data_IF_519310088982
#
_entry.id   IF_519310088982
#
_cell.length_a   1.000
_cell.length_b   1.000
_cell.length_c   1.000
_cell.angle_alpha   90.00
_cell.angle_beta   90.00
_cell.angle_gamma   90.00
#
_symmetry.space_group_name_H-M   'P 1'
#
loop_
_entity.id
_entity.type
_entity.pdbx_description
1 polymer ?
#
# COMPACT_ATOMS: atom_id res chain seq x y z
N UNK A 1 5.31 5.16 27.34
CA UNK A 1 4.15 5.14 27.74
C UNK A 1 3.10 4.71 26.40
N UNK A 2 2.96 2.69 27.11
CA UNK A 2 2.95 2.32 26.05
C UNK A 2 1.18 2.04 25.77
N UNK A 3 1.06 3.00 24.60
CA UNK A 3 -0.56 3.01 24.50
C UNK A 3 -0.83 1.48 23.59
N UNK A 4 -2.09 0.54 24.39
CA UNK A 4 -2.41 -0.47 24.20
C UNK A 4 -3.50 0.05 23.08
N UNK A 5 -3.03 -0.67 21.52
CA UNK A 5 -3.86 0.02 20.46
C UNK A 5 -4.85 -1.26 20.92
N UNK A 6 -6.24 -0.35 21.04
CA UNK A 6 -7.68 -1.43 21.02
C UNK A 6 -8.69 -1.26 19.76
N UNK A 7 -8.52 -1.97 18.99
CA UNK A 7 -9.53 -1.98 18.08
C UNK A 7 -10.48 -3.44 18.21
N UNK A 8 -12.05 -2.92 18.20
CA UNK A 8 -13.16 -3.94 18.63
C UNK A 8 -14.01 -3.23 18.35
N UNK A 9 -15.53 -3.94 17.98
CA UNK A 9 -15.84 -4.69 17.05
C UNK A 9 -17.29 -4.69 16.45
N UNK A 10 -17.59 -5.18 15.38
CA UNK A 10 -18.89 -5.93 14.99
C UNK A 10 -18.53 -6.42 13.81
N UNK A 11 -18.99 -8.04 13.79
CA UNK A 11 -19.91 -8.73 15.25
C UNK A 11 -19.33 -10.39 14.46
N UNK A 12 -19.42 -11.38 15.83
CA UNK A 12 -19.00 -12.60 15.88
C UNK A 12 -17.43 -13.40 15.89
N UNK A 13 -16.96 -13.75 16.61
CA UNK A 13 -16.30 -14.65 16.48
C UNK A 13 -16.56 -15.67 15.97
N UNK A 14 -15.44 -16.10 14.35
CA UNK A 14 -15.33 -17.29 13.33
C UNK A 14 -14.19 -16.29 12.72
N UNK A 15 -12.92 -17.07 12.78
CA UNK A 15 -12.61 -16.56 11.00
C UNK A 15 -13.12 -16.70 9.89
N UNK A 16 -13.14 -16.29 9.19
CA UNK A 16 -14.42 -16.98 7.79
C UNK A 16 -14.16 -18.47 7.60
N UNK A 17 -15.12 -18.81 7.82
CA UNK A 17 -15.01 -20.27 7.62
C UNK A 17 -14.26 -20.95 6.62
N UNK A 18 -14.24 -20.07 5.32
CA UNK A 18 -13.24 -20.59 4.34
C UNK A 18 -11.52 -20.17 4.31
N UNK A 19 -10.86 -19.03 5.17
CA UNK A 19 -9.70 -18.91 4.98
C UNK A 19 -8.86 -19.94 4.98
N UNK A 20 -9.25 -21.13 5.53
CA UNK A 20 -8.01 -22.33 5.67
C UNK A 20 -8.13 -23.14 4.27
N UNK A 21 -9.40 -23.06 3.45
CA UNK A 21 -9.97 -23.59 2.50
C UNK A 21 -9.08 -22.61 1.05
N UNK A 22 -9.37 -21.52 1.66
CA UNK A 22 -8.39 -20.34 0.32
C UNK A 22 -7.29 -20.48 0.90
N UNK A 23 -6.62 -20.46 1.82
CA UNK A 23 -5.17 -20.55 2.15
C UNK A 23 -4.24 -21.83 1.33
N UNK A 24 -5.42 -23.50 1.55
CA UNK A 24 -4.58 -24.21 0.50
C UNK A 24 -5.06 -24.30 -0.93
N UNK A 25 -5.81 -23.37 -1.96
CA UNK A 25 -5.66 -23.12 -2.95
C UNK A 25 -4.58 -22.60 -3.40
N UNK A 26 -4.51 -21.31 -2.70
CA UNK A 26 -3.35 -20.42 -2.81
C UNK A 26 -2.16 -20.66 -2.92
N UNK A 27 -1.77 -21.60 -1.68
CA UNK A 27 -0.50 -22.61 -1.83
C UNK A 27 -0.59 -23.80 -2.53
N UNK A 28 -1.45 -24.01 -3.02
CA UNK A 28 -1.28 -25.33 -4.33
C UNK A 28 -0.88 -24.24 -5.86
N UNK A 29 -1.69 -23.29 -6.08
CA UNK A 29 -1.98 -22.92 -7.48
C UNK A 29 -0.20 -22.25 -7.60
N UNK A 30 0.22 -21.07 -6.50
CA UNK A 30 1.76 -20.85 -6.38
C UNK A 30 2.70 -21.32 -5.94
N UNK A 31 2.41 -23.15 -5.38
CA UNK A 31 3.62 -23.83 -4.98
C UNK A 31 4.84 -23.43 -5.71
N UNK A 32 5.21 -23.75 -7.04
CA UNK A 32 6.23 -23.62 -7.76
C UNK A 32 7.02 -22.22 -7.58
N UNK A 33 6.23 -21.44 -7.52
CA UNK A 33 6.79 -19.74 -7.40
C UNK A 33 6.81 -19.46 -5.67
N UNK A 34 6.75 -20.09 -5.19
CA UNK A 34 7.04 -19.96 -3.88
C UNK A 34 8.92 -19.21 -3.40
N UNK A 35 9.45 -19.89 -4.34
CA UNK A 35 11.08 -19.56 -3.76
C UNK A 35 11.08 -18.11 -3.46
N UNK A 36 11.26 -18.95 -2.12
CA UNK A 36 11.65 -17.74 -0.99
C UNK A 36 11.26 -16.48 -0.65
N UNK A 37 9.91 -16.22 -0.92
CA UNK A 37 8.86 -15.95 -0.55
C UNK A 37 8.20 -16.44 0.60
N UNK A 38 8.11 -16.22 2.19
CA UNK A 38 7.73 -16.59 3.05
C UNK A 38 6.43 -16.59 3.13
N UNK A 39 5.51 -17.92 3.24
CA UNK A 39 4.20 -17.93 3.75
C UNK A 39 3.67 -17.38 4.88
N UNK A 40 2.28 -16.70 5.18
CA UNK A 40 2.72 -16.59 6.98
C UNK A 40 1.98 -17.13 7.84
N UNK A 41 3.19 -17.13 9.23
CA UNK A 41 2.98 -17.82 10.04
C UNK A 41 1.35 -17.54 10.70
N UNK A 42 0.91 -17.95 11.85
CA UNK A 42 -0.20 -17.96 12.74
C UNK A 42 0.15 -16.26 13.55
N UNK A 43 -0.48 -15.17 13.41
CA UNK A 43 -0.39 -14.22 13.92
C UNK A 43 -0.02 -14.51 15.82
N UNK A 44 1.12 -13.44 15.77
CA UNK A 44 1.34 -12.98 17.37
C UNK A 44 -0.10 -13.16 17.84
N UNK A 45 -0.15 -12.41 19.55
CA UNK A 45 -1.79 -11.61 20.35
C UNK A 45 -1.94 -10.38 19.88
N UNK A 46 -0.63 -9.48 19.51
CA UNK A 46 -0.73 -8.24 19.15
C UNK A 46 -0.85 -7.62 17.44
N UNK A 47 -0.59 -8.59 16.89
CA UNK A 47 -0.76 -8.81 15.58
C UNK A 47 -1.45 -8.16 14.88
N UNK A 48 -1.74 -7.47 13.60
CA UNK A 48 -3.21 -7.16 13.18
C UNK A 48 -4.06 -8.91 12.56
N UNK A 49 -3.63 -9.83 12.29
CA UNK A 49 -4.26 -11.22 11.93
C UNK A 49 -5.34 -11.57 13.09
N UNK A 50 -4.56 -11.29 14.34
CA UNK A 50 -5.16 -11.86 15.93
C UNK A 50 -6.36 -10.77 16.01
N UNK A 51 -6.64 -9.48 15.57
CA UNK A 51 -7.34 -8.47 15.72
C UNK A 51 -8.34 -8.31 15.27
N UNK A 52 -8.17 -8.57 14.08
CA UNK A 52 -8.68 -8.25 12.74
C UNK A 52 -8.96 -9.38 11.59
N UNK A 53 -10.60 -9.97 11.59
CA UNK A 53 -10.80 -10.90 10.94
C UNK A 53 -10.52 -10.63 8.87
N UNK A 54 -9.77 -10.96 8.26
CA UNK A 54 -9.31 -10.66 6.82
C UNK A 54 -10.17 -12.17 6.19
N UNK A 55 -11.00 -11.80 5.33
CA UNK A 55 -11.45 -13.25 4.41
C UNK A 55 -10.27 -13.68 3.48
N UNK A 56 -9.16 -13.09 3.34
CA UNK A 56 -8.60 -13.04 1.83
C UNK A 56 -9.01 -12.64 0.83
N UNK A 57 -8.62 -12.69 -0.32
CA UNK A 57 -8.62 -12.41 -1.58
C UNK A 57 -7.70 -12.93 -3.15
N UNK A 58 -8.28 -14.09 -3.05
CA UNK A 58 -7.82 -14.95 -3.92
C UNK A 58 -7.17 -14.36 -5.50
N UNK A 59 -6.60 -14.69 -6.40
CA UNK A 59 -6.88 -13.75 -7.67
C UNK A 59 -7.73 -14.13 -8.45
N UNK A 60 -9.06 -15.04 -8.65
CA UNK A 60 -10.12 -15.36 -9.12
C UNK A 60 -11.36 -14.31 -8.36
N UNK A 61 -11.04 -14.27 -7.15
CA UNK A 61 -11.83 -13.29 -6.45
C UNK A 61 -11.23 -11.92 -6.96
N UNK A 62 -10.31 -11.18 -6.91
CA UNK A 62 -9.52 -10.29 -7.30
C UNK A 62 -9.95 -10.14 -8.97
N UNK A 63 -10.19 -10.58 -9.63
CA UNK A 63 -10.50 -10.62 -11.15
C UNK A 63 -11.97 -10.37 -11.57
N UNK A 64 -13.12 -10.90 -10.12
CA UNK A 64 -14.43 -10.36 -10.20
C UNK A 64 -14.32 -9.25 -9.63
N UNK A 65 -13.77 -9.00 -8.92
CA UNK A 65 -14.07 -7.34 -7.95
C UNK A 65 -13.74 -6.30 -8.18
N UNK A 66 -12.20 -6.56 -8.97
CA UNK A 66 -11.30 -5.38 -9.34
C UNK A 66 -11.83 -4.24 -10.44
N UNK A 67 -12.24 -3.60 -9.95
CA UNK A 67 -12.80 -2.39 -11.26
C UNK A 67 -11.74 -1.49 -12.17
N UNK A 68 -10.29 -0.79 -11.22
CA UNK A 68 -9.53 -0.06 -11.34
C UNK A 68 -8.36 -0.80 -12.53
N UNK A 69 -8.86 -0.93 -13.67
CA UNK A 69 -7.47 -1.18 -14.67
C UNK A 69 -6.66 -0.70 -15.83
N UNK A 70 -5.42 0.09 -15.92
CA UNK A 70 -5.13 0.47 -16.47
C UNK A 70 -5.79 0.49 -18.13
N UNK A 71 -5.77 1.58 -18.95
CA UNK A 71 -6.58 1.28 -20.38
C UNK A 71 -5.95 2.59 -20.70
N UNK A 72 -6.28 2.57 -22.08
CA UNK A 72 -5.85 3.54 -23.32
C UNK A 72 -6.35 4.72 -22.85
N UNK A 73 -5.53 6.02 -22.33
CA UNK A 73 -6.03 7.44 -21.96
C UNK A 73 -6.11 7.36 -20.11
N UNK A 74 -6.02 6.30 -19.65
CA UNK A 74 -6.08 6.02 -18.18
C UNK A 74 -4.97 5.52 -17.95
N UNK A 75 -3.67 5.94 -17.80
CA UNK A 75 -2.40 5.27 -17.38
C UNK A 75 -1.52 5.69 -16.28
N UNK A 76 -2.14 6.87 -15.51
CA UNK A 76 -0.97 8.07 -14.76
C UNK A 76 -1.53 7.90 -13.75
N UNK A 77 -0.63 7.65 -13.17
CA UNK A 77 -0.51 7.56 -11.10
C UNK A 77 -0.34 8.85 -11.04
N UNK A 78 -1.40 9.79 -9.92
CA UNK A 78 -0.60 10.99 -9.68
C UNK A 78 -0.73 10.94 -8.29
N UNK A 79 0.89 11.89 -7.74
CA UNK A 79 0.83 11.92 -6.95
C UNK A 79 0.49 13.53 -6.30
N UNK A 80 -0.31 13.88 -5.30
CA UNK A 80 -0.57 14.86 -4.73
C UNK A 80 -0.15 15.38 -3.01
N UNK A 81 0.97 16.09 -4.08
CA UNK A 81 1.63 16.40 -2.80
C UNK A 81 0.48 17.68 -1.54
N UNK A 82 0.48 17.38 -0.36
CA UNK A 82 -0.32 18.29 0.42
C UNK A 82 0.15 19.58 1.37
N UNK A 83 0.14 20.03 1.83
CA UNK A 83 0.15 20.80 2.72
C UNK A 83 1.58 21.54 2.57
N UNK A 84 1.86 21.67 1.10
CA UNK A 84 3.43 22.88 1.51
C UNK A 84 4.31 21.72 0.99
N UNK A 85 4.30 20.39 1.45
CA UNK A 85 5.31 19.46 1.15
C UNK A 85 6.09 19.59 0.26
N UNK A 86 5.62 19.43 -0.80
CA UNK A 86 6.80 20.15 -2.28
C UNK A 86 7.50 20.90 -1.68
N UNK A 87 8.15 22.12 -1.13
CA UNK A 87 8.37 22.72 -0.98
C UNK A 87 9.26 22.42 0.08
N UNK A 88 8.51 21.97 1.06
CA UNK A 88 9.71 21.01 2.54
C UNK A 88 10.26 19.91 1.71
N UNK A 89 10.10 19.00 1.05
CA UNK A 89 10.90 17.69 0.70
C UNK A 89 10.39 17.38 -0.35
N UNK A 90 10.98 18.28 -1.45
CA UNK A 90 11.22 17.89 -3.07
C UNK A 90 11.92 16.75 -3.09
N UNK A 91 12.88 16.56 -2.59
CA UNK A 91 13.98 15.29 -3.24
C UNK A 91 12.86 14.23 -2.87
N UNK A 92 12.32 13.90 -1.62
CA UNK A 92 11.83 12.45 -1.37
C UNK A 92 10.21 12.62 -2.23
N UNK A 93 10.11 13.73 -2.76
CA UNK A 93 8.79 13.33 -3.38
C UNK A 93 9.19 13.32 -4.65
N UNK A 94 10.47 13.52 -5.12
CA UNK A 94 11.17 13.01 -6.99
C UNK A 94 11.00 11.46 -6.25
N UNK A 95 12.00 11.10 -5.53
CA UNK A 95 12.01 9.46 -5.27
C UNK A 95 11.34 8.57 -5.12
N UNK A 96 9.89 8.90 -4.29
CA UNK A 96 8.50 8.38 -4.27
C UNK A 96 8.00 8.47 -6.13
N UNK A 97 8.07 9.50 -6.42
CA UNK A 97 7.52 9.58 -7.76
C UNK A 97 8.08 8.40 -8.71
N UNK A 98 9.23 8.68 -8.77
CA UNK A 98 10.28 7.34 -9.26
C UNK A 98 9.87 6.07 -8.99
N UNK A 99 9.98 5.66 -7.78
CA UNK A 99 9.57 4.33 -7.27
C UNK A 99 7.88 4.26 -7.74
N UNK A 100 7.23 5.00 -7.40
CA UNK A 100 6.04 4.87 -7.93
C UNK A 100 5.40 4.13 -9.29
N UNK A 101 6.45 4.87 -10.16
CA UNK A 101 6.53 4.74 -11.57
C UNK A 101 7.25 3.06 -12.15
N UNK A 102 8.24 3.00 -11.50
CA UNK A 102 9.13 1.79 -11.57
C UNK A 102 8.53 0.47 -10.73
N UNK A 103 7.61 0.61 -9.65
CA UNK A 103 6.89 0.22 -8.88
C UNK A 103 5.64 -0.65 -10.03
N UNK A 104 4.74 0.51 -10.28
CA UNK A 104 3.63 0.07 -11.18
C UNK A 104 3.68 0.15 -12.66
N UNK A 105 4.82 0.03 -12.90
CA UNK A 105 5.27 0.09 -14.68
C UNK A 105 4.46 0.89 -15.09
N UNK A 106 3.97 2.44 -14.44
CA UNK A 106 3.01 3.14 -15.06
C UNK A 106 3.62 4.36 -15.00
N UNK A 107 3.01 5.57 -15.55
CA UNK A 107 3.62 7.26 -15.52
C UNK A 107 3.01 7.75 -14.27
N UNK A 108 4.30 7.96 -13.78
CA UNK A 108 3.86 8.94 -12.10
C UNK A 108 3.94 10.21 -12.87
N UNK A 109 3.04 11.30 -12.17
CA UNK A 109 3.50 12.81 -12.37
C UNK A 109 2.65 13.42 -11.23
N UNK A 110 3.32 14.45 -10.40
CA UNK A 110 2.70 15.28 -9.90
C UNK A 110 1.10 16.38 -10.00
N UNK A 111 0.49 16.17 -9.54
CA UNK A 111 -0.73 17.25 -9.38
C UNK A 111 -0.15 18.59 -8.61
N UNK A 112 -1.05 19.83 -8.74
CA UNK A 112 0.22 20.85 -7.75
C UNK A 112 -0.58 20.63 -6.10
N UNK A 113 0.48 21.31 -5.39
CA UNK A 113 0.63 20.85 -4.25
C UNK A 113 -0.67 21.99 -3.59
N UNK A 114 -1.76 21.45 -2.71
CA UNK A 114 -2.57 22.05 -1.94
C UNK A 114 -2.89 21.62 -0.58
N UNK A 115 -3.48 22.42 0.22
CA UNK A 115 -3.91 22.61 1.28
C UNK A 115 -4.89 21.23 1.46
N UNK A 116 -4.83 20.41 2.72
CA UNK A 116 -5.73 19.47 2.96
C UNK A 116 -7.20 20.33 3.50
N UNK A 117 -8.59 19.42 3.22
CA UNK A 117 -9.89 19.45 3.29
C UNK A 117 -9.94 20.30 4.38
N UNK A 118 -10.09 21.54 4.86
CA UNK A 118 -10.58 22.49 6.34
C UNK A 118 -11.69 21.24 6.98
N UNK A 119 -12.21 20.75 6.20
CA UNK A 119 -13.45 19.73 6.90
C UNK A 119 -13.01 18.30 7.22
N UNK A 120 -11.90 17.94 7.00
CA UNK A 120 -11.04 16.86 7.36
C UNK A 120 -10.32 17.06 8.62
N UNK A 121 -9.90 18.51 8.93
CA UNK A 121 -9.45 18.68 9.86
C UNK A 121 -9.90 18.37 11.51
N UNK A 122 -9.90 17.40 12.60
CA UNK A 122 -10.45 17.34 13.64
C UNK A 122 -9.38 18.40 15.40
N UNK A 123 -9.98 19.27 15.43
CA UNK A 123 -9.04 19.95 16.33
C UNK A 123 -8.84 19.34 17.17
N UNK A 124 -10.03 18.23 18.12
CA UNK A 124 -9.61 17.61 19.60
C UNK A 124 -8.62 16.57 19.52
N UNK A 125 -8.21 16.03 17.83
CA UNK A 125 -7.78 14.77 17.50
C UNK A 125 -6.25 15.57 17.24
N UNK A 126 -6.37 16.55 16.87
CA UNK A 126 -4.98 17.66 15.71
C UNK A 126 -4.72 16.15 14.88
N UNK A 127 -5.74 15.97 14.08
CA UNK A 127 -5.53 14.74 12.84
C UNK A 127 -6.57 15.17 12.22
N UNK A 128 -5.58 14.94 10.97
CA UNK A 128 -6.86 14.69 9.28
C UNK A 128 -7.47 13.15 9.48
N UNK A 129 -9.00 13.72 9.35
CA UNK A 129 -9.46 12.49 8.95
C UNK A 129 -9.59 11.63 7.11
N UNK A 130 -8.98 10.89 7.05
CA UNK A 130 -8.59 10.08 6.17
C UNK A 130 -9.77 10.23 4.95
N UNK A 131 -10.83 9.74 5.67
CA UNK A 131 -11.93 8.84 4.75
C UNK A 131 -12.51 10.47 4.27
N UNK A 132 -12.50 11.74 5.01
CA UNK A 132 -13.05 13.10 4.30
C UNK A 132 -12.08 13.72 3.48
N UNK A 133 -10.44 13.19 3.52
CA UNK A 133 -9.41 13.73 2.33
C UNK A 133 -9.70 12.75 1.13
N UNK A 134 -10.29 11.38 1.05
CA UNK A 134 -10.78 10.24 -0.08
C UNK A 134 -11.86 10.96 -0.64
N UNK A 135 -13.29 11.57 0.21
CA UNK A 135 -14.25 11.88 -0.37
C UNK A 135 -13.78 13.47 -1.38
N UNK A 136 -13.04 14.22 -1.13
CA UNK A 136 -12.73 15.42 -1.41
C UNK A 136 -11.39 15.09 -2.79
N UNK A 137 -10.51 14.00 -2.64
CA UNK A 137 -9.63 13.25 -4.23
C UNK A 137 -11.00 13.03 -4.95
N UNK A 138 -11.71 12.30 -4.44
CA UNK A 138 -12.97 11.74 -5.67
C UNK A 138 -13.63 12.35 -6.20
N UNK A 139 -13.94 13.94 -5.69
CA UNK A 139 -14.61 14.62 -6.18
C UNK A 139 -14.01 15.50 -7.87
N UNK A 140 -12.59 14.91 -7.65
CA UNK A 140 -12.25 15.71 -9.14
C UNK A 140 -11.06 14.77 -9.21
N UNK A 141 -11.12 13.38 -9.55
CA UNK A 141 -10.70 12.66 -10.45
C UNK A 141 -10.19 12.85 -11.53
N UNK A 142 -8.95 13.42 -12.09
CA UNK A 142 -8.64 13.75 -13.77
C UNK A 142 -9.30 12.44 -14.47
N UNK A 143 -9.52 12.80 -15.45
CA UNK A 143 -10.44 11.50 -16.69
C UNK A 143 -8.79 10.69 -17.00
N UNK A 144 -7.58 11.02 -17.36
CA UNK A 144 -6.41 10.26 -17.39
C UNK A 144 -5.92 9.78 -15.94
N UNK A 145 -6.38 9.96 -15.15
CA UNK A 145 -5.67 9.38 -13.72
C UNK A 145 -6.37 7.92 -13.66
N UNK A 146 -5.28 7.24 -13.60
CA UNK A 146 -5.44 5.53 -13.23
C UNK A 146 -5.40 5.95 -11.96
N UNK A 147 -4.47 6.68 -11.02
CA UNK A 147 -4.89 6.72 -9.65
C UNK A 147 -4.77 7.71 -9.05
N UNK A 148 -4.97 8.55 -7.72
CA UNK A 148 -4.95 9.95 -7.23
C UNK A 148 -4.57 9.41 -5.74
N UNK A 149 -2.93 9.47 -5.52
CA UNK A 149 -2.83 9.60 -4.25
C UNK A 149 -2.01 10.90 -3.59
N UNK A 150 -2.54 11.26 -2.59
CA UNK A 150 -2.23 11.88 -1.58
C UNK A 150 -1.13 11.83 -0.95
N UNK A 151 -0.12 12.62 -0.92
CA UNK A 151 0.87 12.27 0.05
C UNK A 151 0.99 13.79 0.89
N UNK A 152 1.00 13.46 2.28
CA UNK A 152 1.23 14.41 3.34
C UNK A 152 2.25 14.48 4.18
N UNK A 153 2.38 15.07 5.22
CA UNK A 153 3.18 14.84 6.46
C UNK A 153 2.43 15.75 7.89
N UNK A 154 1.15 15.33 7.65
CA UNK A 154 0.06 15.66 8.89
C UNK A 154 -0.32 14.15 9.20
N UNK A 155 -0.33 14.19 10.40
CA UNK A 155 -1.15 13.35 10.95
C UNK A 155 -2.61 12.64 10.48
N UNK A 156 -2.68 11.42 10.44
CA UNK A 156 -4.02 10.78 9.30
C UNK A 156 -4.94 9.82 10.98
N UNK A 157 -5.96 9.56 10.78
CA UNK A 157 -7.07 9.05 11.53
C UNK A 157 -8.29 8.58 10.62
N UNK A 158 -8.84 7.43 10.62
CA UNK A 158 -10.23 6.99 10.23
C UNK A 158 -10.79 6.34 11.27
N UNK A 159 -12.23 6.19 11.18
CA UNK A 159 -13.49 6.02 12.09
C UNK A 159 -13.17 6.05 14.04
N UNK A 160 -13.02 4.92 14.37
CA UNK A 160 -12.72 4.89 15.93
C UNK A 160 -11.40 4.98 16.24
N UNK A 161 -10.22 4.49 14.58
CA UNK A 161 -8.95 4.29 15.15
C UNK A 161 -7.84 5.40 15.60
N UNK A 162 -6.86 5.22 16.63
CA UNK A 162 -6.04 6.13 17.32
C UNK A 162 -5.27 6.83 15.93
N UNK A 163 -4.43 6.24 14.62
CA UNK A 163 -4.43 7.08 13.50
C UNK A 163 -4.52 5.76 12.54
N UNK A 164 -4.12 6.10 11.14
CA UNK A 164 -3.72 5.54 10.25
C UNK A 164 -2.36 6.06 9.21
N UNK A 165 -1.44 4.92 8.81
CA UNK A 165 -0.78 5.40 8.43
C UNK A 165 -1.17 6.15 6.57
N UNK A 166 -1.78 5.58 6.35
CA UNK A 166 -3.11 5.85 5.16
C UNK A 166 -4.26 4.89 4.95
N UNK A 167 -4.67 5.26 3.65
CA UNK A 167 -5.92 5.30 3.75
C UNK A 167 -6.51 4.88 2.15
N UNK A 168 -7.45 3.80 1.34
CA UNK A 168 -7.15 3.74 0.26
C UNK A 168 -8.92 3.87 -0.11
N UNK A 169 -9.36 4.18 -1.43
CA UNK A 169 -10.23 3.39 -1.66
C UNK A 169 -10.16 2.45 -2.54
N UNK A 170 -10.96 1.07 -2.72
CA UNK A 170 -11.02 -0.07 -3.63
C UNK A 170 -11.17 0.24 -5.03
N UNK A 171 -11.98 1.31 -5.05
CA UNK A 171 -12.85 1.04 -6.21
C UNK A 171 -12.61 2.84 -6.43
N UNK A 172 -12.95 3.68 -6.21
CA UNK A 172 -12.73 5.08 -6.39
C UNK A 172 -11.68 5.86 -7.29
N UNK A 173 -10.71 4.96 -6.71
CA UNK A 173 -8.82 5.19 -7.36
C UNK A 173 -8.38 6.71 -6.48
N UNK A 174 -9.02 6.64 -5.48
CA UNK A 174 -8.21 7.84 -4.82
C UNK A 174 -7.53 7.44 -3.15
N UNK A 175 -6.33 7.69 -2.65
CA UNK A 175 -6.27 6.91 -1.78
C UNK A 175 -5.39 8.59 -0.91
N UNK A 176 -4.79 8.46 0.58
CA UNK A 176 -4.24 9.39 0.99
C UNK A 176 -3.18 8.62 2.12
N UNK A 177 -1.76 8.88 1.73
CA UNK A 177 -0.59 8.57 3.35
C UNK A 177 0.23 9.46 3.48
N UNK A 178 0.74 9.17 4.71
CA UNK A 178 1.30 9.96 5.65
C UNK A 178 2.99 9.15 6.22
N UNK A 179 3.70 10.48 5.96
CA UNK A 179 4.94 9.87 7.03
C UNK A 179 5.06 10.46 8.27
N UNK A 180 3.67 11.20 9.05
CA UNK A 180 4.12 11.79 10.21
C UNK A 180 4.55 11.06 11.20
N UNK A 181 4.73 9.48 11.23
CA UNK A 181 5.01 8.80 12.25
C UNK A 181 6.28 7.82 11.80
N UNK A 182 6.75 8.04 10.56
CA UNK A 182 7.84 7.74 9.96
C UNK A 182 9.41 8.30 10.60
N UNK A 183 9.53 9.12 11.78
CA UNK A 183 10.87 9.64 11.97
C UNK A 183 11.12 10.60 10.85
N UNK A 184 12.84 10.66 10.25
CA UNK A 184 13.46 11.17 9.87
C UNK A 184 12.89 10.10 8.11
N UNK A 185 12.27 11.20 7.68
CA UNK A 185 11.90 10.22 5.99
C UNK A 185 13.40 10.14 5.19
N UNK A 186 14.41 11.13 5.91
CA UNK A 186 15.56 11.27 4.43
C UNK A 186 16.65 9.35 5.17
N UNK A 187 16.01 9.53 6.39
CA UNK A 187 16.80 7.84 6.99
C UNK A 187 16.34 6.96 6.22
N UNK A 188 17.53 5.88 5.87
CA UNK A 188 17.25 4.68 5.51
C UNK A 188 15.67 3.75 5.46
N UNK A 189 15.81 3.79 6.67
CA UNK A 189 14.16 3.44 7.65
C UNK A 189 13.55 4.51 7.32
N UNK A 190 13.07 5.85 7.71
CA UNK A 190 12.17 6.69 7.26
C UNK A 190 11.48 6.29 5.72
N UNK A 191 12.74 6.85 4.64
CA UNK A 191 12.26 6.32 3.18
C UNK A 191 11.85 4.68 2.78
N UNK A 192 12.04 3.76 3.37
CA UNK A 192 12.05 2.46 3.39
C UNK A 192 10.28 2.22 3.32
N UNK A 193 9.97 3.04 4.76
CA UNK A 193 8.26 2.86 5.32
C UNK A 193 7.36 4.01 4.26
N UNK A 194 8.07 5.35 4.12
CA UNK A 194 7.45 5.60 3.09
C UNK A 194 7.06 5.43 1.89
N UNK A 195 8.16 4.67 0.88
CA UNK A 195 8.08 3.83 0.11
C UNK A 195 6.86 2.46 -0.16
N UNK A 196 6.93 2.31 1.04
CA UNK A 196 5.91 0.94 1.65
C UNK A 196 4.66 1.55 1.46
N UNK A 197 4.43 2.45 2.43
CA UNK A 197 3.06 2.76 2.44
C UNK A 197 2.30 3.34 1.25
N UNK A 198 3.48 3.67 0.39
CA UNK A 198 3.04 4.00 -0.96
C UNK A 198 2.34 3.32 -2.21
N UNK A 199 3.63 1.80 -1.65
CA UNK A 199 3.37 0.93 -2.61
C UNK A 199 1.76 0.25 -2.46
N UNK A 200 1.28 0.27 -0.84
CA UNK A 200 0.19 -0.35 0.21
C UNK A 200 -1.10 0.45 -0.29
N UNK A 201 -1.05 1.57 -0.31
CA UNK A 201 -2.45 1.80 -0.46
C UNK A 201 -2.60 2.43 -1.74
N UNK A 202 -1.51 2.51 -2.68
CA UNK A 202 -1.50 2.39 -3.84
C UNK A 202 -2.42 1.32 -4.73
N UNK A 203 -1.59 -0.14 -4.03
CA UNK A 203 -2.25 -1.56 -4.10
C UNK A 203 -3.50 -1.40 -3.91
N UNK A 204 -4.03 -0.68 -3.00
CA UNK A 204 -6.00 -0.92 -2.90
C UNK A 204 -6.45 -0.30 -4.09
N UNK A 205 -5.84 0.68 -4.66
CA UNK A 205 -6.53 1.76 -5.46
C UNK A 205 -6.90 0.57 -6.70
N UNK A 206 -5.91 -0.14 -6.90
CA UNK A 206 -6.41 -1.27 -7.57
C UNK A 206 -7.09 -1.95 -7.39
N UNK A 207 -7.77 -2.34 -6.16
CA UNK A 207 -8.95 -3.58 -5.81
C UNK A 207 -7.79 -4.68 -5.50
N UNK A 208 -6.53 -4.72 -4.75
CA UNK A 208 -5.49 -5.20 -3.94
C UNK A 208 -6.24 -5.00 -2.81
N UNK A 209 -6.82 -6.38 -1.68
CA UNK A 209 -7.44 -6.56 -0.56
C UNK A 209 -5.92 -6.51 0.04
N UNK A 210 -6.01 -6.30 1.43
CA UNK A 210 -4.94 -7.27 2.77
C UNK A 210 -4.52 -8.48 1.93
N UNK A 211 -3.15 -8.99 2.38
CA UNK A 211 -2.55 -10.66 2.26
C UNK A 211 -2.88 -10.98 3.21
N UNK A 212 -3.01 -11.97 3.43
CA UNK A 212 -3.13 -13.22 4.14
C UNK A 212 -2.88 -14.64 4.52
N UNK A 213 -1.88 -14.36 2.84
CA UNK A 213 -1.37 -15.51 2.15
C UNK A 213 0.53 -15.93 2.40
N UNK A 214 0.64 -14.55 2.45
CA UNK A 214 2.72 -14.47 2.46
C UNK A 214 2.80 -13.11 3.21
N UNK A 215 4.39 -13.24 3.87
CA UNK A 215 4.93 -11.72 3.84
C UNK A 215 4.67 -11.53 2.37
N UNK A 216 4.04 -9.92 2.57
CA UNK A 216 3.60 -8.92 1.32
C UNK A 216 3.39 -7.72 2.22
N UNK A 217 4.07 -7.18 1.15
CA UNK A 217 3.76 -5.29 1.37
C UNK A 217 2.50 -4.94 1.45
N UNK A 218 1.61 -6.00 0.86
CA UNK A 218 0.04 -5.67 1.26
C UNK A 218 -0.48 -6.41 2.59
N UNK A 219 0.21 -6.80 3.60
CA UNK A 219 -0.42 -7.31 4.70
C UNK A 219 -0.98 -6.16 5.52
N UNK A 220 -2.06 -6.27 6.12
CA UNK A 220 -2.47 -5.24 7.29
C UNK A 220 -1.69 -5.30 7.94
N UNK A 221 -1.39 -4.33 8.83
CA UNK A 221 -0.84 -4.44 10.40
C UNK A 221 -1.08 -3.28 11.74
N UNK A 222 -0.83 -3.44 12.73
CA UNK A 222 -1.58 -3.10 13.76
C UNK A 222 -0.26 -2.17 14.44
N UNK A 223 1.05 -2.59 14.13
CA UNK A 223 1.96 -1.26 14.44
C UNK A 223 3.27 -1.27 13.67
N UNK A 224 3.78 -0.13 14.01
CA UNK A 224 5.34 -0.14 13.41
C UNK A 224 6.30 -1.42 13.06
N UNK A 225 6.61 -1.87 14.08
CA UNK A 225 7.72 -3.07 14.10
C UNK A 225 6.79 -4.22 13.51
N UNK A 226 5.78 -4.68 13.63
CA UNK A 226 5.05 -5.59 12.41
C UNK A 226 4.94 -4.93 10.66
N UNK A 227 4.62 -3.86 10.51
CA UNK A 227 4.87 -3.12 9.83
C UNK A 227 6.56 -3.51 9.02
N UNK A 228 7.27 -3.10 9.94
CA UNK A 228 8.58 -3.11 9.53
C UNK A 228 9.20 -4.46 9.30
N UNK A 229 8.88 -5.47 10.05
CA UNK A 229 9.34 -6.52 9.68
C UNK A 229 8.58 -7.55 8.37
N UNK A 230 7.43 -6.55 7.69
CA UNK A 230 6.89 -6.93 6.14
C UNK A 230 8.05 -6.91 5.13
N UNK A 231 8.06 -7.60 3.99
CA UNK A 231 8.57 -7.30 2.83
C UNK A 231 8.33 -5.62 2.04
N UNK A 232 9.11 -5.34 1.87
CA UNK A 232 8.34 -3.71 0.62
C UNK A 232 7.77 -4.36 -0.70
N UNK A 233 8.24 -5.63 -0.97
CA UNK A 233 7.55 -6.51 -2.45
C UNK A 233 6.18 -6.84 -2.36
N UNK A 234 5.62 -7.62 -3.55
CA UNK A 234 4.09 -7.88 -3.14
C UNK A 234 4.57 -9.82 -3.48
N UNK A 235 3.96 -10.32 -2.71
CA UNK A 235 4.07 -11.85 -2.85
C UNK A 235 3.69 -12.27 -4.64
N UNK A 236 3.54 -13.51 -4.68
CA UNK A 236 3.14 -13.96 -5.76
C UNK A 236 1.55 -13.70 -6.38
N UNK A 237 0.53 -13.92 -5.76
CA UNK A 237 -1.05 -13.75 -5.71
C UNK A 237 -0.37 -12.46 -5.61
N UNK A 238 -0.39 -11.42 -5.33
CA UNK A 238 -0.77 -10.01 -4.73
C UNK A 238 0.19 -9.34 -6.70
N UNK A 239 1.14 -9.97 -6.47
CA UNK A 239 2.22 -9.88 -8.31
C UNK A 239 1.29 -10.00 -9.03
N UNK A 240 0.59 -11.17 -8.99
CA UNK A 240 -0.09 -11.39 -10.37
C UNK A 240 -1.78 -10.28 -10.39
N UNK A 241 -2.17 -10.09 -9.45
CA UNK A 241 -3.29 -9.00 -9.44
C UNK A 241 -2.77 -7.55 -9.54
N UNK A 242 -1.67 -7.15 -9.44
CA UNK A 242 -1.35 -6.25 -9.60
C UNK A 242 -0.75 -6.12 -11.61
N UNK A 243 -0.23 -7.31 -12.08
CA UNK A 243 0.22 -7.25 -13.33
C UNK A 243 -1.02 -7.46 -14.04
N UNK A 244 -2.10 -8.11 -13.27
CA UNK A 244 -3.56 -8.06 -13.90
C UNK A 244 -4.29 -6.45 -14.14
N UNK A 245 -3.85 -5.53 -13.17
CA UNK A 245 -4.47 -4.09 -12.99
C UNK A 245 -3.48 -3.38 -14.51
N UNK A 246 -2.45 -3.54 -14.61
CA UNK A 246 -1.58 -2.70 -14.99
C UNK A 246 -0.97 -3.40 -16.63
N UNK A 247 -1.20 -4.26 -16.47
CA UNK A 247 -0.45 -4.98 -17.52
C UNK A 247 0.68 -4.92 -18.13
N UNK A 248 1.85 -4.92 -16.79
CA UNK A 248 3.28 -4.84 -16.80
C UNK A 248 3.96 -6.62 -17.13
N UNK A 249 5.14 -6.90 -17.74
CA UNK A 249 6.02 -7.33 -17.65
C UNK A 249 6.56 -7.88 -16.48
N UNK A 250 6.06 -8.75 -15.56
CA UNK A 250 7.05 -9.09 -14.20
C UNK A 250 8.36 -9.11 -14.40
N UNK A 251 8.99 -9.43 -15.34
CA UNK A 251 10.89 -9.48 -15.49
C UNK A 251 11.14 -8.27 -15.30
N UNK A 252 10.23 -7.48 -17.14
CA UNK A 252 11.04 -6.19 -16.87
C UNK A 252 10.86 -5.42 -15.39
N UNK A 253 9.82 -5.49 -14.51
CA UNK A 253 8.93 -4.55 -13.89
C UNK A 253 10.53 -5.12 -12.46
N UNK A 254 10.85 -6.31 -12.59
CA UNK A 254 11.89 -7.09 -11.19
C UNK A 254 13.23 -6.18 -11.47
N UNK A 255 14.01 -6.06 -12.88
CA UNK A 255 14.89 -5.23 -13.62
C UNK A 255 14.84 -4.21 -13.05
N UNK A 256 13.77 -3.67 -13.50
CA UNK A 256 13.89 -1.76 -13.17
C UNK A 256 13.94 -1.61 -11.71
N UNK A 257 13.04 -2.31 -10.69
CA UNK A 257 13.09 -1.98 -9.19
C UNK A 257 14.21 -2.33 -8.68
N UNK A 258 14.72 -4.02 -9.29
CA UNK A 258 16.32 -4.02 -8.59
C UNK A 258 17.28 -2.87 -8.63
N UNK A 259 17.13 -2.35 -9.92
CA UNK A 259 18.34 -0.66 -10.56
C UNK A 259 17.62 0.09 -9.47
N UNK A 260 16.65 0.34 -9.62
CA UNK A 260 16.16 1.43 -8.49
C UNK A 260 16.32 1.31 -7.07
N UNK A 261 16.47 0.00 -6.90
CA UNK A 261 16.61 -0.42 -5.23
C UNK A 261 18.18 -0.50 -4.61
N UNK A 262 19.11 -0.68 -5.74
CA UNK A 262 20.60 -0.31 -5.60
C UNK A 262 21.04 0.72 -5.09
N UNK A 263 20.15 1.83 -6.19
CA UNK A 263 20.32 3.41 -6.17
C UNK A 263 20.44 4.41 -5.42
N UNK A 264 19.48 3.54 -4.55
CA UNK A 264 18.90 3.80 -3.07
C UNK A 264 19.54 3.23 -1.77
N UNK A 265 19.91 2.29 -2.13
CA UNK A 265 21.18 1.86 -0.99
C UNK A 265 19.93 0.49 -0.69
N UNK A 266 19.17 0.09 -1.06
CA UNK A 266 18.73 -1.13 -0.51
C UNK A 266 18.84 -2.46 -1.11
N UNK A 267 20.04 -3.00 -1.15
CA UNK A 267 20.59 -3.59 -1.83
C UNK A 267 20.15 -5.23 -1.62
N UNK A 268 19.51 -5.57 -0.34
CA UNK A 268 18.80 -6.83 0.18
C UNK A 268 17.54 -6.74 -1.21
N UNK A 269 17.07 -5.91 -0.95
CA UNK A 269 15.54 -6.21 -1.67
C UNK A 269 15.95 -6.15 -3.34
N UNK A 270 17.04 -5.66 -3.52
CA UNK A 270 17.56 -5.86 -4.84
C UNK A 270 17.94 -6.83 -5.25
N UNK A 271 18.76 -7.54 -4.50
CA UNK A 271 19.58 -8.95 -4.54
C UNK A 271 17.90 -9.83 -4.31
N UNK A 272 17.05 -9.76 -3.66
CA UNK A 272 15.93 -10.44 -3.83
C UNK A 272 15.29 -10.70 -4.85
N UNK A 273 15.36 -9.69 -5.94
CA UNK A 273 14.22 -9.54 -6.97
C UNK A 273 15.32 -9.67 -8.36
N UNK A 274 16.76 -10.03 -8.00
CA UNK A 274 17.30 -10.20 -9.05
C UNK A 274 17.37 -11.88 -9.41
N UNK A 275 17.57 -12.20 -8.07
CA UNK A 275 17.74 -13.88 -7.71
C UNK A 275 16.73 -14.69 -8.21
N UNK A 276 15.33 -13.41 -8.85
CA UNK A 276 14.21 -14.55 -9.59
C UNK A 276 13.57 -13.77 -11.04
N UNK A 277 14.47 -13.53 -11.37
CA UNK A 277 14.79 -12.87 -12.86
C UNK A 277 14.98 -14.03 -13.92
N UNK A 278 14.80 -14.36 -14.53
CA UNK A 278 14.70 -15.34 -15.99
C UNK A 278 16.04 -15.41 -16.56
#
# INVERSE_FOLDING_TARGET
MDGLFLVIVLSGCRASEDLPAKKNEVYADYSSRDGGFDRLAPPAPDEWLALVDEPGQTFEEFKRTASNQRSAGRDTIYLLPAEGLSRRNPELLETVREYVSVFFQCAASFLPDRPLPRSAWSPDRQQYDAEAILDDLAAAVPSDALAVAAFTDRDLYSGRLNFVFGLASLTRRVGVYSIHRYGDPHSREGLRRTLKVANHEIGHMFGIRHCVFYRCSMNGSNSLAESDARPIHYCPPDLDKLVRAVGCDPASRARDLASFYRRIGFLDDARFLEGRLP
#
